data_IF_078342839368
#
_entry.id   IF_078342839368
#
_cell.length_a   1.000
_cell.length_b   1.000
_cell.length_c   1.000
_cell.angle_alpha   90.00
_cell.angle_beta   90.00
_cell.angle_gamma   90.00
#
_symmetry.space_group_name_H-M   'P 1'
#
loop_
_entity.id
_entity.type
_entity.pdbx_description
1 polymer ?
#
# COMPACT_ATOMS: atom_id res chain seq x y z
N UNK A 1 -8.39 -3.62 10.10
CA UNK A 1 -8.21 -4.23 8.46
C UNK A 1 -6.90 -3.68 8.43
N UNK A 2 -6.75 -4.12 6.97
CA UNK A 2 -4.91 -4.00 6.13
C UNK A 2 -5.41 -4.13 5.38
N UNK A 3 -4.54 -3.18 4.41
CA UNK A 3 -3.75 -3.11 3.06
C UNK A 3 -2.39 -3.67 2.90
N UNK A 4 -1.97 -3.79 1.41
CA UNK A 4 -0.74 -3.98 1.26
C UNK A 4 -0.24 -3.11 -0.07
N UNK A 5 0.30 -3.19 -0.97
CA UNK A 5 0.86 -2.70 -1.79
C UNK A 5 2.24 -3.37 -2.05
N UNK A 6 2.50 -3.84 -3.66
CA UNK A 6 3.71 -3.56 -3.84
C UNK A 6 4.88 -3.39 -5.42
N UNK A 7 5.54 -2.82 -5.47
CA UNK A 7 6.29 -2.45 -6.47
C UNK A 7 7.53 -2.59 -6.75
N UNK A 8 7.29 -3.66 -8.32
CA UNK A 8 8.62 -3.92 -8.48
C UNK A 8 9.11 -2.95 -8.79
N UNK A 9 10.46 -2.58 -8.69
CA UNK A 9 11.10 -1.22 -9.44
C UNK A 9 11.62 -1.46 -10.57
N UNK A 10 12.26 -2.07 -11.02
CA UNK A 10 12.46 -2.75 -12.27
C UNK A 10 11.46 -2.59 -13.31
N UNK A 11 10.14 -3.12 -13.18
CA UNK A 11 9.10 -3.50 -13.88
C UNK A 11 8.87 -1.83 -13.70
N UNK A 12 8.51 -0.90 -13.01
CA UNK A 12 7.97 0.63 -12.61
C UNK A 12 8.79 1.44 -13.36
N UNK A 13 10.16 0.99 -13.66
CA UNK A 13 11.15 1.95 -14.25
C UNK A 13 10.89 1.62 -15.89
N UNK A 14 10.36 0.75 -16.22
CA UNK A 14 10.10 0.34 -17.49
C UNK A 14 8.58 1.14 -17.95
N UNK A 15 7.92 0.91 -17.43
CA UNK A 15 6.28 1.07 -17.28
C UNK A 15 6.17 3.00 -17.19
N UNK A 16 6.91 3.26 -16.19
CA UNK A 16 6.26 4.31 -15.56
C UNK A 16 7.42 5.34 -15.81
N UNK A 17 7.73 6.58 -16.52
CA UNK A 17 8.34 7.65 -16.19
C UNK A 17 7.80 8.78 -15.56
N UNK A 18 8.33 8.78 -14.38
CA UNK A 18 8.22 9.53 -13.20
C UNK A 18 8.60 10.97 -13.50
N UNK A 19 9.44 11.20 -14.13
CA UNK A 19 9.92 12.78 -14.71
C UNK A 19 9.54 13.24 -15.77
N UNK A 20 8.56 12.31 -15.81
CA UNK A 20 7.54 12.94 -17.66
C UNK A 20 6.96 14.47 -16.33
N UNK A 21 6.64 15.53 -17.25
CA UNK A 21 6.31 16.58 -17.36
C UNK A 21 4.77 16.46 -16.43
N UNK A 22 4.67 17.14 -15.31
CA UNK A 22 3.05 16.69 -14.40
C UNK A 22 3.03 15.64 -13.91
N UNK A 23 3.64 14.74 -13.83
CA UNK A 23 3.25 13.39 -13.53
C UNK A 23 3.68 13.75 -11.62
N UNK A 24 4.29 14.33 -10.96
CA UNK A 24 4.23 14.82 -9.40
C UNK A 24 3.33 15.32 -9.29
N UNK A 25 2.78 16.36 -9.91
CA UNK A 25 1.61 17.42 -10.28
C UNK A 25 0.22 16.28 -9.73
N UNK A 26 -0.13 15.13 -10.28
CA UNK A 26 -1.38 14.49 -10.42
C UNK A 26 -0.86 13.10 -9.49
N UNK A 27 -0.26 12.97 -8.56
CA UNK A 27 -0.09 12.01 -7.89
C UNK A 27 0.34 12.54 -6.24
N UNK A 28 1.06 13.61 -6.51
CA UNK A 28 1.85 13.99 -5.16
C UNK A 28 1.41 15.47 -4.68
N UNK A 29 1.15 15.75 -2.94
CA UNK A 29 0.64 17.32 -2.53
C UNK A 29 2.24 17.74 -3.15
N UNK A 30 1.90 19.00 -2.84
CA UNK A 30 3.30 20.09 -2.32
C UNK A 30 4.22 19.21 -1.49
N UNK A 31 3.82 19.08 -0.44
CA UNK A 31 4.90 18.58 0.67
C UNK A 31 5.22 17.36 0.34
N UNK A 32 4.44 16.09 -0.58
CA UNK A 32 5.36 15.35 -0.88
C UNK A 32 5.87 15.29 -1.97
N UNK A 33 5.94 16.51 -2.85
CA UNK A 33 6.76 16.28 -3.94
C UNK A 33 8.11 16.91 -2.92
N UNK A 34 8.54 17.65 -2.27
CA UNK A 34 9.48 18.21 -1.43
C UNK A 34 10.01 17.02 -0.43
N UNK A 35 9.49 15.90 0.26
CA UNK A 35 9.88 14.89 0.06
C UNK A 35 10.47 13.84 -0.66
N UNK A 36 10.87 14.12 -1.92
CA UNK A 36 10.62 13.29 -3.25
C UNK A 36 12.04 14.20 -3.35
N UNK A 37 12.15 15.56 -3.57
CA UNK A 37 13.45 16.27 -4.20
C UNK A 37 14.65 16.36 -3.08
N UNK A 38 14.47 16.02 -2.00
CA UNK A 38 15.16 15.99 -1.01
C UNK A 38 15.53 14.76 -0.22
N UNK A 39 14.99 13.36 -0.86
CA UNK A 39 15.39 12.87 -1.12
C UNK A 39 16.52 11.92 -1.19
N UNK A 40 17.83 10.74 -0.81
CA UNK A 40 18.45 10.39 -0.94
C UNK A 40 18.75 9.95 -2.36
N UNK A 41 17.68 9.20 -2.44
CA UNK A 41 17.18 8.49 -3.96
C UNK A 41 15.63 9.14 -4.13
N UNK A 42 15.29 10.16 -5.31
CA UNK A 42 14.08 10.78 -5.26
C UNK A 42 13.31 9.47 -6.01
N UNK A 43 13.63 8.49 -6.97
CA UNK A 43 13.17 7.56 -7.50
C UNK A 43 12.63 6.34 -6.04
N UNK A 44 13.24 6.38 -5.46
CA UNK A 44 12.32 5.30 -4.45
C UNK A 44 11.57 6.16 -3.19
N UNK A 45 11.73 7.48 -3.21
CA UNK A 45 10.48 7.69 -2.38
C UNK A 45 9.45 8.15 -3.46
N UNK A 46 9.49 9.07 -4.70
CA UNK A 46 8.22 8.29 -5.60
C UNK A 46 7.29 7.43 -5.30
N UNK A 47 8.48 5.71 -5.52
CA UNK A 47 7.65 4.70 -5.46
C UNK A 47 7.31 4.76 -3.97
N UNK A 48 7.68 4.16 -3.04
CA UNK A 48 7.55 4.50 -1.74
C UNK A 48 6.55 5.49 -1.44
N UNK A 49 6.11 6.38 -1.87
CA UNK A 49 4.91 7.33 -0.90
C UNK A 49 3.79 6.94 -1.74
N UNK A 50 3.97 6.55 -3.30
CA UNK A 50 3.10 6.07 -4.23
C UNK A 50 2.36 4.69 -3.42
N UNK A 51 3.36 3.33 -3.42
CA UNK A 51 3.39 2.07 -2.44
C UNK A 51 2.35 2.55 -1.01
N UNK A 52 2.59 3.29 -0.23
CA UNK A 52 1.75 3.95 1.06
C UNK A 52 0.44 4.32 0.62
N UNK A 53 -0.01 4.97 -0.49
CA UNK A 53 -1.13 5.70 -1.21
C UNK A 53 -2.01 4.56 -1.03
N UNK A 54 -1.86 3.54 -2.08
CA UNK A 54 -2.27 2.10 -2.71
C UNK A 54 -3.00 1.23 -1.39
N UNK A 55 -1.35 0.92 -0.32
CA UNK A 55 -2.28 0.09 0.55
C UNK A 55 -2.97 0.42 1.51
N UNK A 56 -3.12 2.52 1.58
CA UNK A 56 -3.76 2.96 2.76
C UNK A 56 -5.16 2.95 1.97
N UNK A 57 -5.67 3.17 0.30
CA UNK A 57 -6.97 3.25 -0.43
C UNK A 57 -7.21 1.69 -0.30
N UNK A 58 -6.83 0.98 -0.21
CA UNK A 58 -7.40 -0.58 -0.34
C UNK A 58 -8.21 -0.62 1.55
N UNK A 59 -7.65 -0.07 2.85
CA UNK A 59 -8.69 -0.14 3.48
C UNK A 59 -9.94 0.76 3.75
N UNK A 60 -9.44 2.10 3.15
CA UNK A 60 -10.56 3.58 2.91
C UNK A 60 -11.32 2.58 2.05
N UNK A 61 -11.30 2.12 0.85
CA UNK A 61 -12.34 1.67 0.05
C UNK A 61 -13.36 0.85 0.35
N UNK A 62 -12.28 0.00 1.18
CA UNK A 62 -13.13 -1.41 1.87
C UNK A 62 -14.30 -0.72 2.89
N UNK A 63 -13.85 0.50 3.62
CA UNK A 63 -14.80 0.89 4.88
C UNK A 63 -15.90 1.77 4.37
N UNK A 64 -15.59 2.40 3.26
CA UNK A 64 -16.31 3.90 2.56
C UNK A 64 -17.39 3.02 1.40
N UNK A 65 -16.90 1.75 0.87
CA UNK A 65 -17.48 1.52 0.00
C UNK A 65 -17.08 2.88 -1.13
N UNK A 66 -16.13 3.66 -1.09
CA UNK A 66 -15.81 4.39 -2.14
C UNK A 66 -14.99 4.18 -3.28
N UNK A 67 -15.34 3.77 -4.27
CA UNK A 67 -14.27 3.16 -5.81
C UNK A 67 -14.01 4.30 -6.30
N UNK A 68 -12.64 4.73 -6.56
CA UNK A 68 -11.63 5.69 -7.03
C UNK A 68 -11.06 6.03 -6.78
N UNK A 69 -9.40 6.17 -7.03
CA UNK A 69 -8.50 6.47 -6.79
C UNK A 69 -8.04 7.81 -6.71
N UNK A 70 -7.91 8.62 -5.33
CA UNK A 70 -7.20 10.11 -5.77
C UNK A 70 -6.34 10.43 -4.86
N UNK A 71 -5.22 10.31 -5.81
CA UNK A 71 -3.98 10.12 -4.65
C UNK A 71 -3.04 11.49 -4.20
N UNK A 72 -4.04 12.69 -4.67
CA UNK A 72 -3.75 13.75 -4.09
C UNK A 72 -4.91 14.32 -2.50
N UNK A 73 -5.72 13.14 -2.81
CA UNK A 73 -6.56 13.38 -1.20
C UNK A 73 -5.81 12.44 -0.49
N UNK A 74 -4.65 11.46 -0.64
CA UNK A 74 -4.12 10.41 0.30
C UNK A 74 -2.76 11.24 0.60
N UNK A 75 -2.51 12.29 1.45
CA UNK A 75 -1.29 12.34 2.07
C UNK A 75 -0.57 11.95 2.76
N UNK A 76 0.53 11.52 2.52
CA UNK A 76 2.04 10.92 3.08
C UNK A 76 2.40 11.52 4.03
N UNK A 77 2.30 11.49 5.11
CA UNK A 77 4.06 11.73 6.31
C UNK A 77 4.80 11.02 6.36
N UNK A 78 6.20 11.29 6.32
CA UNK A 78 7.15 10.13 6.67
C UNK A 78 8.24 10.61 7.51
N UNK A 79 7.73 9.70 8.64
CA UNK A 79 8.78 9.45 10.05
C UNK A 79 10.43 9.29 9.59
N UNK A 80 10.25 8.25 8.37
CA UNK A 80 11.53 7.78 7.83
C UNK A 80 11.14 6.80 7.00
N UNK A 81 12.15 6.79 6.02
CA UNK A 81 11.99 5.25 4.44
C UNK A 81 11.11 3.94 5.10
N UNK A 82 11.21 3.49 6.02
CA UNK A 82 10.23 2.58 6.55
C UNK A 82 8.36 2.86 6.98
N UNK A 83 8.62 4.03 8.26
CA UNK A 83 7.25 4.36 8.85
C UNK A 83 7.04 5.46 8.36
N UNK A 84 5.60 5.66 8.37
CA UNK A 84 4.75 7.12 8.05
C UNK A 84 3.59 6.75 8.56
N UNK A 85 2.69 7.68 7.96
CA UNK A 85 1.11 7.72 7.67
C UNK A 85 0.79 8.32 6.33
N UNK A 86 -0.45 7.98 6.21
CA UNK A 86 -1.60 8.45 4.99
C UNK A 86 -2.82 8.92 5.50
N UNK A 87 -2.86 9.95 5.47
CA UNK A 87 -4.12 10.41 5.70
C UNK A 87 -5.14 10.96 4.68
N UNK A 88 -6.83 10.79 4.38
CA UNK A 88 -7.59 11.01 3.90
C UNK A 88 -8.87 11.74 4.59
N UNK A 89 -9.15 12.74 4.07
CA UNK A 89 -10.24 13.46 5.03
C UNK A 89 -9.56 13.55 6.73
N UNK A 90 -10.45 12.56 7.19
CA UNK A 90 -10.64 12.60 9.08
C UNK A 90 -9.83 11.43 9.42
N UNK A 91 -9.61 10.52 8.02
CA UNK A 91 -8.66 9.11 8.54
C UNK A 91 -7.29 9.00 8.59
N UNK A 92 -6.80 8.35 9.28
CA UNK A 92 -5.02 8.19 9.18
C UNK A 92 -4.48 6.72 9.21
N UNK A 93 -3.85 6.29 8.60
CA UNK A 93 -3.32 5.22 8.15
C UNK A 93 -2.03 4.80 8.52
N UNK A 94 -1.29 3.72 9.27
CA UNK A 94 -0.06 3.78 9.66
C UNK A 94 0.52 3.08 8.91
N UNK A 95 1.57 2.98 8.09
CA UNK A 95 2.30 2.32 6.64
C UNK A 95 3.36 2.37 7.50
N UNK A 96 3.93 0.62 6.77
CA UNK A 96 5.14 0.07 7.33
C UNK A 96 5.57 -0.38 5.77
N UNK A 97 6.81 0.08 5.21
CA UNK A 97 7.59 -0.47 3.67
C UNK A 97 8.73 -1.06 4.68
N UNK A 98 8.92 -1.95 3.45
CA UNK A 98 10.52 -2.25 3.09
C UNK A 98 10.50 -3.08 2.04
N UNK A 99 11.74 -2.10 1.59
CA UNK A 99 12.70 -1.73 0.36
C UNK A 99 14.00 -2.62 0.41
N UNK A 100 13.49 -4.06 -0.66
CA UNK A 100 15.23 -5.19 -0.65
C UNK A 100 14.64 -5.83 -1.74
N UNK A 101 15.32 -6.50 -2.50
CA UNK A 101 15.44 -7.60 -3.69
C UNK A 101 15.03 -6.77 -4.97
N UNK A 102 15.33 -5.47 -5.02
CA UNK A 102 14.52 -4.68 -6.21
C UNK A 102 12.80 -4.45 -6.41
N UNK A 103 12.61 -4.67 -4.93
CA UNK A 103 11.07 -3.96 -4.81
C UNK A 103 10.60 -3.43 -3.50
N UNK A 104 9.85 -2.43 -3.54
CA UNK A 104 9.20 -1.60 -2.20
C UNK A 104 7.74 -2.71 -1.90
N UNK A 105 7.81 -2.82 -0.66
CA UNK A 105 6.64 -3.72 -0.11
C UNK A 105 5.70 -2.64 1.04
N UNK A 106 4.83 -2.15 1.04
CA UNK A 106 4.25 -1.63 1.76
C UNK A 106 2.96 -2.33 2.59
N UNK A 107 2.86 -2.11 3.86
CA UNK A 107 1.63 -2.11 4.59
C UNK A 107 1.05 -1.43 5.09
N UNK A 108 -0.47 -0.83 5.49
CA UNK A 108 -1.04 0.24 6.09
C UNK A 108 -1.82 -0.84 6.61
N UNK A 109 -1.94 -0.21 8.08
CA UNK A 109 -3.17 -0.94 9.35
C UNK A 109 -3.62 0.41 9.54
N UNK A 110 -5.04 0.44 10.43
CA UNK A 110 -5.71 1.04 10.62
C UNK A 110 -4.86 1.74 12.38
N UNK A 111 -4.81 1.23 13.14
CA UNK A 111 -3.90 1.25 14.56
C UNK A 111 -2.31 0.42 14.53
N UNK A 112 -1.62 0.88 14.96
CA UNK A 112 -0.05 0.75 14.70
C UNK A 112 -0.06 -0.56 15.33
N UNK A 113 -0.85 -1.40 16.55
CA UNK A 113 -0.84 -2.19 17.25
C UNK A 113 -0.69 -4.01 16.40
N UNK A 114 -1.53 -3.02 15.19
CA UNK A 114 -1.68 -4.48 14.01
C UNK A 114 -1.01 -4.97 13.23
N UNK A 115 0.25 -4.23 12.99
CA UNK A 115 1.83 -4.52 12.38
C UNK A 115 2.17 -5.40 13.27
N UNK A 116 1.75 -6.04 14.69
CA UNK A 116 2.40 -7.14 15.78
C UNK A 116 1.54 -8.22 14.60
N UNK A 117 0.27 -8.22 14.66
CA UNK A 117 -0.85 -9.23 14.19
C UNK A 117 -0.74 -9.45 12.50
N UNK A 118 0.08 -9.07 11.84
CA UNK A 118 0.05 -9.34 10.42
C UNK A 118 0.41 -10.73 10.32
N UNK A 119 -0.13 -11.46 8.98
CA UNK A 119 0.12 -12.70 8.82
C UNK A 119 0.19 -13.11 7.17
N UNK A 120 0.82 -13.42 6.54
CA UNK A 120 0.96 -13.83 5.36
C UNK A 120 0.65 -15.13 4.99
N UNK A 121 -0.10 -15.03 3.67
CA UNK A 121 -0.89 -15.83 2.79
C UNK A 121 0.10 -16.43 1.99
N UNK A 122 -0.08 -17.88 2.22
CA UNK A 122 0.85 -18.75 1.33
C UNK A 122 -0.05 -18.39 -0.41
N UNK A 123 0.64 -18.36 -1.29
CA UNK A 123 0.31 -18.70 -2.30
C UNK A 123 -0.86 -19.21 -2.71
N UNK A 124 -0.67 -20.81 -1.93
CA UNK A 124 -1.74 -21.74 -2.84
C UNK A 124 -2.71 -21.99 -2.33
N UNK A 125 -3.37 -20.41 -0.69
CA UNK A 125 -4.57 -20.39 -0.09
C UNK A 125 -5.54 -20.12 -1.71
N UNK A 126 -6.58 -20.30 -1.43
CA UNK A 126 -7.98 -20.49 -2.46
C UNK A 126 -8.45 -18.54 -1.55
N UNK A 127 -8.69 -17.98 -2.90
CA UNK A 127 -8.99 -16.48 -2.28
C UNK A 127 -10.33 -16.12 -3.35
N UNK A 128 -10.96 -16.13 -2.02
CA UNK A 128 -12.91 -15.51 -2.59
C UNK A 128 -12.63 -13.81 -2.75
N UNK A 129 -13.66 -13.37 -3.35
CA UNK A 129 -14.15 -12.19 -3.48
C UNK A 129 -15.57 -11.58 -3.28
N UNK A 130 -15.83 -10.91 -2.86
CA UNK A 130 -17.33 -10.26 -2.65
C UNK A 130 -17.36 -9.03 -3.02
N UNK A 131 -18.24 -8.92 -3.65
CA UNK A 131 -17.82 -7.13 -4.13
C UNK A 131 -16.72 -6.84 -4.67
N UNK A 132 -15.81 -7.52 -5.21
CA UNK A 132 -14.28 -7.18 -5.86
C UNK A 132 -13.32 -6.91 -4.35
N UNK A 133 -13.58 -7.12 -3.48
CA UNK A 133 -13.06 -7.22 -1.94
C UNK A 133 -12.81 -8.58 -1.55
N UNK A 134 -11.26 -9.05 -1.41
CA UNK A 134 -10.95 -10.35 -1.64
C UNK A 134 -10.80 -10.81 0.16
N UNK A 135 -10.90 -12.15 0.39
CA UNK A 135 -10.79 -12.58 1.41
C UNK A 135 -10.62 -14.18 1.72
N UNK A 136 -10.52 -14.82 2.69
CA UNK A 136 -10.34 -16.41 2.66
C UNK A 136 -11.21 -16.69 3.62
N UNK A 137 -10.99 -18.44 3.37
CA UNK A 137 -12.15 -18.94 4.29
C UNK A 137 -11.08 -19.77 5.84
N UNK A 138 -10.97 -19.42 6.76
CA UNK A 138 -9.91 -19.33 8.09
C UNK A 138 -10.44 -20.45 8.08
N UNK A 139 -9.50 -21.46 8.34
CA UNK A 139 -9.30 -22.77 8.07
C UNK A 139 -9.65 -23.48 9.66
N UNK A 140 -9.61 -23.16 10.98
CA UNK A 140 -9.66 -23.20 12.13
C UNK A 140 -11.37 -22.86 12.55
N UNK A 141 -11.47 -21.40 11.84
CA UNK A 141 -13.23 -21.02 12.43
C UNK A 141 -14.07 -21.27 11.40
N UNK A 142 -14.23 -21.77 10.14
CA UNK A 142 -14.70 -21.62 9.08
C UNK A 142 -14.96 -20.52 9.15
N UNK A 143 -15.06 -19.14 8.71
CA UNK A 143 -14.93 -17.93 8.54
C UNK A 143 -14.54 -17.01 7.70
N UNK A 144 -14.99 -16.50 7.30
CA UNK A 144 -14.58 -15.36 6.21
C UNK A 144 -13.65 -14.04 6.77
N UNK A 145 -12.15 -14.55 6.19
CA UNK A 145 -11.92 -13.37 6.62
C UNK A 145 -10.66 -12.35 5.52
N UNK A 146 -11.10 -10.84 6.38
CA UNK A 146 -10.64 -10.05 5.27
C UNK A 146 -8.97 -10.49 4.74
N UNK A 147 -8.45 -10.10 3.69
CA UNK A 147 -7.30 -10.12 3.18
C UNK A 147 -6.80 -9.24 2.35
N UNK A 148 -5.72 -8.67 1.90
CA UNK A 148 -4.87 -7.72 1.24
C UNK A 148 -4.16 -8.37 0.44
N UNK A 149 -4.38 -8.29 -1.17
CA UNK A 149 -3.13 -8.64 -2.06
C UNK A 149 -2.89 -7.85 -2.65
N UNK A 150 -1.59 -7.86 -3.35
CA UNK A 150 -1.12 -6.87 -4.20
C UNK A 150 0.21 -8.00 -5.12
N UNK A 151 0.25 -7.51 -6.50
CA UNK A 151 1.45 -7.74 -7.03
C UNK A 151 1.56 -7.14 -8.06
N UNK A 152 2.97 -7.09 -8.80
CA UNK A 152 3.32 -6.13 -9.53
C UNK A 152 4.79 -6.62 -10.07
N UNK A 153 5.03 -7.09 -11.25
CA UNK A 153 6.02 -7.78 -12.19
C UNK A 153 6.14 -9.13 -11.46
N UNK A 154 7.38 -9.19 -11.00
CA UNK A 154 7.63 -10.45 -10.48
C UNK A 154 7.52 -11.19 -9.13
N UNK A 155 6.59 -10.03 -8.47
CA UNK A 155 6.25 -9.93 -6.71
C UNK A 155 4.96 -10.27 -6.51
N UNK A 156 4.82 -11.10 -5.49
CA UNK A 156 3.09 -10.71 -5.68
C UNK A 156 3.35 -10.95 -3.46
N UNK A 157 2.40 -10.75 -3.29
CA UNK A 157 2.00 -10.81 -1.72
C UNK A 157 0.61 -10.21 -0.93
N UNK A 158 0.34 -11.75 -0.40
CA UNK A 158 -1.18 -11.28 0.24
C UNK A 158 -0.67 -12.01 1.67
N UNK A 159 -1.55 -10.65 2.38
CA UNK A 159 -1.36 -10.90 3.89
C UNK A 159 -3.11 -10.58 4.80
N UNK A 160 -3.24 -11.05 6.02
CA UNK A 160 -4.10 -10.95 7.12
C UNK A 160 -3.76 -10.33 7.97
N UNK A 161 -4.91 -9.93 9.08
CA UNK A 161 -4.70 -9.47 10.45
C UNK A 161 -4.89 -11.27 11.28
N UNK A 162 -3.81 -11.81 12.57
CA UNK A 162 -4.48 -12.81 12.85
C UNK A 162 -5.60 -12.00 14.38
N UNK A 163 -6.38 -12.71 14.85
CA UNK A 163 -7.04 -12.29 15.62
C UNK A 163 -6.23 -11.84 16.99
#
# INVERSE_FOLDING_TARGET
MIGNDIVDLALAKKESNWKRNRFLDKIFTTKEQVLIVDAENPEIMVWNLWSRKEASYKIYNRETGIRGYFPLQLECSSENTTFGTVTIKDKIFFTQSRIENGCIYTIAVIEKENFKKIVRIDPAVEIFKKNGIPFIIDFDSNMEKPVSISHHGRFWEGVTLRD
#
